data_IF_951929153914
#
_entry.id   IF_951929153914
#
_cell.length_a   1.000
_cell.length_b   1.000
_cell.length_c   1.000
_cell.angle_alpha   90.00
_cell.angle_beta   90.00
_cell.angle_gamma   90.00
#
_symmetry.space_group_name_H-M   'P 1'
#
loop_
_entity.id
_entity.type
_entity.pdbx_description
1 polymer ?
#
# COMPACT_ATOMS: atom_id res chain seq x y z
N UNK A 1 9.16 -15.23 -33.19
CA UNK A 1 9.88 -16.25 -32.20
C UNK A 1 10.66 -14.79 -31.73
N UNK A 2 10.30 -14.85 -29.88
CA UNK A 2 11.14 -15.63 -29.21
C UNK A 2 10.49 -15.37 -27.69
N UNK A 3 10.11 -17.02 -28.07
CA UNK A 3 9.85 -17.86 -26.59
C UNK A 3 10.79 -17.57 -25.57
N UNK A 4 9.92 -16.55 -24.73
CA UNK A 4 10.34 -16.09 -23.66
C UNK A 4 9.84 -16.95 -22.42
N UNK A 5 10.29 -18.34 -22.91
CA UNK A 5 10.36 -19.04 -21.46
C UNK A 5 10.38 -18.67 -20.12
N UNK A 6 9.45 -18.88 -19.46
CA UNK A 6 9.14 -18.24 -18.33
C UNK A 6 10.26 -17.76 -17.05
N UNK A 7 10.82 -16.13 -17.37
CA UNK A 7 11.47 -15.74 -16.59
C UNK A 7 10.36 -15.08 -15.35
N UNK A 8 10.79 -15.28 -13.93
CA UNK A 8 9.88 -15.27 -12.97
C UNK A 8 10.10 -13.14 -13.17
N UNK A 9 8.50 -12.85 -13.03
CA UNK A 9 8.84 -11.29 -12.78
C UNK A 9 9.49 -10.90 -12.06
N UNK A 10 10.55 -10.71 -12.21
CA UNK A 10 11.58 -9.98 -10.90
C UNK A 10 10.97 -8.57 -10.83
N UNK A 11 10.39 -8.12 -9.38
CA UNK A 11 10.38 -6.69 -8.77
C UNK A 11 11.49 -5.80 -9.48
N UNK A 12 10.98 -4.88 -10.33
CA UNK A 12 11.78 -4.11 -10.76
C UNK A 12 12.17 -3.07 -9.62
N UNK A 13 12.06 -3.09 -8.15
CA UNK A 13 12.59 -2.38 -7.08
C UNK A 13 13.04 -3.30 -6.16
N UNK A 14 13.64 -2.41 -5.00
CA UNK A 14 14.25 -3.37 -3.68
C UNK A 14 13.44 -2.56 -2.60
N UNK A 15 13.01 -3.73 -1.36
CA UNK A 15 12.22 -2.61 -0.36
C UNK A 15 13.12 -2.07 0.63
N UNK A 16 12.69 -1.18 0.76
CA UNK A 16 13.42 0.14 1.80
C UNK A 16 13.37 -0.29 2.57
N UNK A 17 12.02 -0.29 3.01
CA UNK A 17 11.21 -0.37 4.76
C UNK A 17 10.51 -1.21 4.51
N UNK A 18 10.37 -2.14 5.68
CA UNK A 18 9.17 -3.12 6.17
C UNK A 18 8.20 -2.86 6.82
N UNK A 19 7.14 -3.31 7.23
CA UNK A 19 6.04 -3.60 7.89
C UNK A 19 5.83 -4.99 8.29
N UNK A 20 6.17 -5.08 9.65
CA UNK A 20 6.28 -6.50 10.38
C UNK A 20 4.62 -7.37 10.69
N UNK A 21 4.71 -8.64 9.77
CA UNK A 21 3.68 -9.20 9.20
C UNK A 21 2.98 -10.13 10.72
N UNK A 22 1.77 -9.74 11.55
CA UNK A 22 1.10 -10.60 12.54
C UNK A 22 0.57 -12.02 11.97
N UNK A 23 1.36 -12.81 12.47
CA UNK A 23 0.79 -13.81 11.85
C UNK A 23 -0.27 -14.35 13.24
N UNK A 24 -1.81 -15.04 12.90
CA UNK A 24 -3.24 -15.34 13.84
C UNK A 24 -2.85 -16.95 13.12
N UNK A 25 -3.29 -17.20 14.23
CA UNK A 25 -3.69 -19.19 14.25
C UNK A 25 -4.72 -19.11 13.44
N UNK A 26 -5.11 -20.74 13.54
CA UNK A 26 -6.46 -20.88 13.07
C UNK A 26 -7.73 -20.27 14.16
N UNK A 27 -7.65 -20.81 15.44
CA UNK A 27 -8.11 -20.64 16.16
C UNK A 27 -8.54 -19.35 16.57
N UNK A 28 -7.64 -18.30 16.32
CA UNK A 28 -7.55 -16.89 16.39
C UNK A 28 -8.77 -16.51 15.65
N UNK A 29 -8.31 -16.67 14.28
CA UNK A 29 -9.21 -15.91 12.95
C UNK A 29 -10.91 -16.84 13.32
N UNK A 30 -10.91 -17.91 13.55
CA UNK A 30 -12.54 -18.19 13.76
C UNK A 30 -13.30 -17.33 14.83
N UNK A 31 -12.52 -16.83 15.78
CA UNK A 31 -12.78 -16.23 17.11
C UNK A 31 -12.79 -14.82 16.39
N UNK A 32 -12.13 -14.27 15.08
CA UNK A 32 -12.64 -13.06 15.10
C UNK A 32 -13.29 -12.90 14.11
N UNK A 33 -13.52 -13.61 13.21
CA UNK A 33 -14.51 -14.10 12.58
C UNK A 33 -15.75 -14.06 12.87
N UNK A 34 -16.49 -14.98 14.08
CA UNK A 34 -17.57 -14.95 14.77
C UNK A 34 -17.63 -13.76 15.04
N UNK A 35 -17.23 -12.47 15.93
CA UNK A 35 -16.95 -11.58 16.79
C UNK A 35 -17.23 -10.92 15.56
N UNK A 36 -16.69 -10.58 14.43
CA UNK A 36 -16.90 -10.07 13.11
C UNK A 36 -18.44 -9.84 11.97
N UNK A 37 -19.22 -10.93 12.71
CA UNK A 37 -20.37 -11.53 11.91
C UNK A 37 -19.88 -12.34 10.68
N UNK A 38 -18.73 -12.67 10.56
CA UNK A 38 -18.42 -13.03 9.09
C UNK A 38 -18.63 -12.13 7.83
N UNK A 39 -18.21 -10.41 8.73
CA UNK A 39 -18.19 -9.50 7.96
C UNK A 39 -17.06 -9.24 8.20
N UNK A 40 -16.28 -8.75 6.56
CA UNK A 40 -14.48 -8.23 6.45
C UNK A 40 -14.38 -7.41 7.30
N UNK A 41 -14.76 -6.07 6.59
CA UNK A 41 -15.08 -4.76 7.06
C UNK A 41 -15.23 -4.99 8.56
N UNK A 42 -15.58 -5.46 9.70
CA UNK A 42 -15.58 -5.61 11.15
C UNK A 42 -14.24 -6.45 11.71
N UNK A 43 -13.44 -6.45 10.95
CA UNK A 43 -12.05 -7.18 11.17
C UNK A 43 -11.22 -6.18 11.71
N UNK A 44 -10.39 -6.23 12.48
CA UNK A 44 -9.08 -5.24 12.90
C UNK A 44 -8.24 -5.91 12.12
N UNK A 45 -7.22 -4.56 11.94
CA UNK A 45 -6.13 -5.03 10.76
C UNK A 45 -5.40 -5.63 11.90
N UNK A 46 -5.06 -6.06 12.75
CA UNK A 46 -3.85 -6.73 13.82
C UNK A 46 -4.87 -8.86 13.41
N UNK A 47 -5.61 -8.70 13.08
CA UNK A 47 -6.51 -10.09 13.01
C UNK A 47 -6.67 -10.61 11.50
N UNK A 48 -5.68 -10.17 10.43
CA UNK A 48 -5.47 -9.80 9.18
C UNK A 48 -4.12 -9.93 8.60
N UNK A 49 -3.34 -11.08 8.32
CA UNK A 49 -2.38 -11.64 8.12
C UNK A 49 -1.71 -10.75 7.06
N UNK A 50 -2.67 -10.99 5.75
CA UNK A 50 -2.22 -10.43 4.44
C UNK A 50 -4.14 -9.78 4.13
N UNK A 51 -3.86 -8.34 3.72
CA UNK A 51 -5.01 -8.00 3.58
C UNK A 51 -5.07 -7.25 1.79
N UNK A 52 -6.33 -7.78 1.42
CA UNK A 52 -6.80 -7.72 0.22
C UNK A 52 -8.35 -7.22 -0.52
N UNK A 53 -8.52 -6.51 0.83
CA UNK A 53 -9.65 -5.70 0.88
C UNK A 53 -10.23 -4.59 -0.58
N UNK A 54 -9.19 -4.32 -0.43
CA UNK A 54 -8.93 -3.28 -1.45
C UNK A 54 -7.52 -2.61 -2.18
N UNK A 55 -7.29 -1.80 -2.89
CA UNK A 55 -5.96 -1.46 -3.47
C UNK A 55 -6.04 0.32 -3.49
N UNK A 56 -7.65 0.71 -2.72
CA UNK A 56 -7.43 1.91 -2.54
C UNK A 56 -6.31 2.49 -1.07
N UNK A 57 -5.57 3.62 -1.59
CA UNK A 57 -5.01 3.85 -0.01
C UNK A 57 -3.61 3.20 0.13
N UNK A 58 -3.76 1.68 0.02
CA UNK A 58 -2.77 0.91 0.55
C UNK A 58 -1.51 0.62 -0.37
N UNK A 59 -1.07 1.14 -1.46
CA UNK A 59 0.30 1.22 -2.24
C UNK A 59 1.48 1.04 -1.52
N UNK A 60 2.76 0.59 -1.07
CA UNK A 60 3.54 1.46 -0.90
C UNK A 60 4.31 2.30 -1.53
N UNK A 61 5.01 3.27 -0.80
CA UNK A 61 5.24 4.38 -1.17
C UNK A 61 6.96 3.73 -1.39
N UNK A 62 7.86 4.97 -2.73
CA UNK A 62 8.90 5.03 -2.84
C UNK A 62 9.51 5.85 -1.67
N UNK A 63 10.79 5.52 -2.05
CA UNK A 63 11.79 6.78 -1.26
C UNK A 63 11.25 8.41 -1.81
N UNK A 64 11.69 8.32 -2.86
CA UNK A 64 11.41 9.88 -3.35
C UNK A 64 10.00 10.38 -3.12
N UNK A 65 8.86 9.60 -3.07
CA UNK A 65 7.53 10.45 -2.32
C UNK A 65 7.68 10.48 -1.14
N UNK A 66 8.18 9.96 -0.18
CA UNK A 66 8.49 10.01 1.29
C UNK A 66 9.38 11.10 1.53
N UNK A 67 10.25 11.26 0.81
CA UNK A 67 11.11 12.57 0.61
C UNK A 67 10.23 13.65 0.54
N UNK A 68 9.98 13.52 -0.77
CA UNK A 68 8.62 14.43 -0.87
C UNK A 68 7.65 15.15 -0.02
N UNK A 69 7.11 13.78 1.12
CA UNK A 69 6.28 14.85 1.80
C UNK A 69 6.64 15.12 3.05
N UNK A 70 8.03 14.73 3.03
CA UNK A 70 8.98 15.20 4.39
C UNK A 70 9.36 17.15 4.09
N UNK A 71 9.53 17.31 2.52
CA UNK A 71 9.59 18.68 1.88
C UNK A 71 8.29 19.45 1.68
N UNK A 72 7.32 19.18 2.21
CA UNK A 72 5.91 19.65 2.45
C UNK A 72 5.92 21.17 2.23
N UNK A 73 5.23 21.43 1.15
CA UNK A 73 4.67 23.11 1.42
C UNK A 73 3.25 23.44 2.22
N UNK A 74 3.24 23.92 3.09
CA UNK A 74 2.09 24.00 3.90
C UNK A 74 1.41 25.26 3.77
N UNK A 75 1.80 26.16 3.14
CA UNK A 75 1.64 27.20 2.92
C UNK A 75 -0.36 27.42 2.13
N UNK A 76 -0.97 27.83 3.10
CA UNK A 76 -2.44 27.89 2.61
C UNK A 76 -2.96 28.62 1.08
N UNK A 77 -1.97 29.37 0.79
CA UNK A 77 -2.66 29.71 -0.84
C UNK A 77 -0.61 29.53 -1.51
N UNK A 78 -0.88 29.21 -2.97
CA UNK A 78 0.59 28.94 -3.70
C UNK A 78 1.03 27.91 -3.42
N UNK A 79 0.90 26.55 -3.05
CA UNK A 79 1.91 25.69 -2.33
C UNK A 79 2.98 25.35 -3.57
N UNK A 80 4.16 25.10 -3.30
CA UNK A 80 4.52 24.86 -4.73
C UNK A 80 4.16 23.12 -4.89
N UNK A 81 3.62 22.63 -4.14
CA UNK A 81 3.17 21.17 -4.65
C UNK A 81 1.88 21.18 -5.59
N UNK A 82 1.40 21.64 -5.12
CA UNK A 82 0.15 22.27 -6.12
C UNK A 82 0.14 22.61 -7.51
N UNK A 83 1.30 23.43 -7.51
CA UNK A 83 2.00 23.77 -8.95
C UNK A 83 2.83 22.48 -9.47
N UNK A 84 3.76 21.47 -8.61
CA UNK A 84 3.94 20.36 -9.64
C UNK A 84 2.79 19.04 -9.93
N UNK A 85 2.04 19.15 -9.22
CA UNK A 85 1.18 18.37 -9.35
C UNK A 85 0.09 18.69 -10.57
N UNK A 86 0.44 19.98 -11.42
CA UNK A 86 -0.53 20.57 -12.06
C UNK A 86 -0.13 20.29 -13.38
N UNK A 87 0.94 19.80 -14.02
CA UNK A 87 1.72 19.27 -15.35
C UNK A 87 1.16 18.44 -16.14
N UNK A 88 -0.07 17.16 -15.70
CA UNK A 88 -0.19 16.50 -17.13
C UNK A 88 -1.42 17.09 -17.59
N UNK A 89 -0.99 18.49 -18.28
CA UNK A 89 -1.42 18.59 -19.65
C UNK A 89 -1.07 17.74 -20.64
N UNK A 90 -1.59 16.69 -21.49
CA UNK A 90 -1.05 15.67 -22.41
C UNK A 90 0.02 16.31 -23.66
N UNK A 91 1.05 15.40 -23.71
CA UNK A 91 1.81 15.42 -25.44
C UNK A 91 2.03 13.77 -24.79
#
# INVERSE_FOLDING_TARGET
MRDVGEVPIMEPFRAKVVEPILLTTRAQREQALQRAHHNLFNLRAEEVTIDLLTDSGTGALSAAQMAAAMLGDESYAGARSFHRSGTSSGT
#
